data_IF_587733498415
#
_entry.id   IF_587733498415
#
_cell.length_a   1.000
_cell.length_b   1.000
_cell.length_c   1.000
_cell.angle_alpha   90.00
_cell.angle_beta   90.00
_cell.angle_gamma   90.00
#
_symmetry.space_group_name_H-M   'P 1'
#
loop_
_entity.id
_entity.type
_entity.pdbx_description
1 polymer ?
#
# COMPACT_ATOMS: atom_id res chain seq x y z
N UNK A 1 36.54 3.28 20.09
CA UNK A 1 35.02 2.72 20.12
C UNK A 1 34.24 2.91 21.92
N UNK A 2 33.13 3.56 22.05
CA UNK A 2 32.88 3.23 23.34
C UNK A 2 31.49 1.76 23.36
N UNK A 3 31.70 0.86 24.06
CA UNK A 3 31.34 -0.42 23.90
C UNK A 3 29.57 0.10 23.76
N UNK A 4 29.03 1.20 24.19
CA UNK A 4 27.37 1.60 24.34
C UNK A 4 27.46 2.11 22.58
N UNK A 5 28.15 2.22 22.08
CA UNK A 5 27.97 2.96 20.69
C UNK A 5 27.95 1.38 19.68
N UNK A 6 28.89 0.39 19.72
CA UNK A 6 29.06 -0.67 19.55
C UNK A 6 27.64 -1.62 19.40
N UNK A 7 26.95 -1.65 20.40
CA UNK A 7 26.00 -2.66 21.11
C UNK A 7 24.72 -1.31 20.42
N UNK A 8 24.79 -0.46 20.35
CA UNK A 8 23.43 0.41 19.41
C UNK A 8 23.90 0.06 17.86
N UNK A 9 24.83 0.11 17.41
CA UNK A 9 25.19 -0.20 16.04
C UNK A 9 24.78 -1.96 15.51
N UNK A 10 25.21 -2.68 16.25
CA UNK A 10 24.56 -4.13 16.38
C UNK A 10 23.12 -4.28 16.56
N UNK A 11 22.56 -3.81 17.53
CA UNK A 11 20.76 -3.30 17.54
C UNK A 11 20.19 -2.82 16.32
N UNK A 12 20.47 -2.44 15.55
CA UNK A 12 19.98 -1.35 14.39
C UNK A 12 20.04 -2.28 13.43
N UNK A 13 21.15 -3.40 13.51
CA UNK A 13 21.37 -4.54 11.93
C UNK A 13 20.32 -5.42 11.84
N UNK A 14 19.73 -6.00 13.47
CA UNK A 14 19.31 -7.04 13.97
C UNK A 14 18.23 -7.37 12.73
N UNK A 15 17.59 -6.31 12.18
CA UNK A 15 15.95 -6.14 11.55
C UNK A 15 16.44 -6.60 9.73
N UNK A 16 17.96 -6.45 9.63
CA UNK A 16 18.30 -6.97 8.53
C UNK A 16 17.97 -9.29 8.25
N UNK A 17 17.81 -9.08 6.58
CA UNK A 17 17.14 -10.14 6.75
C UNK A 17 18.88 -11.83 7.16
N UNK A 18 18.19 -12.61 7.60
CA UNK A 18 19.64 -13.31 8.22
C UNK A 18 20.64 -13.97 6.99
N UNK A 19 20.09 -13.90 6.17
CA UNK A 19 21.20 -14.39 5.00
C UNK A 19 22.41 -13.51 4.81
N UNK A 20 21.45 -12.02 4.59
CA UNK A 20 22.27 -10.66 4.56
C UNK A 20 23.12 -10.33 5.18
N UNK A 21 22.63 -10.78 6.49
CA UNK A 21 23.43 -10.51 8.04
C UNK A 21 24.62 -11.48 7.93
N UNK A 22 24.46 -12.64 7.72
CA UNK A 22 25.48 -13.47 7.56
C UNK A 22 26.60 -13.23 6.88
N UNK A 23 26.64 -12.25 5.56
CA UNK A 23 27.77 -12.08 4.43
C UNK A 23 27.99 -11.14 4.87
N UNK A 24 27.24 -9.70 5.51
CA UNK A 24 28.03 -8.64 5.71
C UNK A 24 27.65 -7.80 6.94
N UNK A 25 27.30 -8.23 7.61
CA UNK A 25 26.77 -7.59 9.08
C UNK A 25 28.28 -7.31 9.71
N UNK A 26 29.32 -8.10 9.91
CA UNK A 26 30.48 -7.71 10.38
C UNK A 26 31.23 -6.37 9.90
N UNK A 27 31.28 -6.57 8.39
CA UNK A 27 31.87 -5.90 7.86
C UNK A 27 31.33 -4.23 7.80
N UNK A 28 29.31 -4.45 8.03
CA UNK A 28 29.24 -2.77 7.87
C UNK A 28 29.04 -2.52 9.04
N UNK A 29 29.15 -3.45 10.10
CA UNK A 29 29.31 -2.99 12.16
C UNK A 29 30.46 -2.48 11.59
N UNK A 30 32.28 -3.15 11.29
CA UNK A 30 33.03 -2.64 11.07
C UNK A 30 33.20 -1.09 10.35
N UNK A 31 32.65 -0.86 9.24
CA UNK A 31 32.75 0.56 8.42
C UNK A 31 31.88 1.73 9.15
N UNK A 32 30.72 1.54 10.07
CA UNK A 32 30.01 2.23 10.94
C UNK A 32 30.57 2.28 12.38
N UNK A 33 31.27 1.55 12.61
CA UNK A 33 32.56 1.72 13.71
C UNK A 33 33.01 2.76 13.53
N UNK A 34 33.60 2.85 12.17
CA UNK A 34 34.81 3.82 11.78
C UNK A 34 34.64 4.97 11.41
N UNK A 35 33.29 5.18 10.97
CA UNK A 35 32.51 6.04 11.15
C UNK A 35 32.65 7.01 11.81
N UNK A 36 31.90 6.11 13.06
CA UNK A 36 31.20 6.51 14.47
C UNK A 36 32.65 7.14 15.09
N UNK A 37 33.62 6.14 15.06
CA UNK A 37 35.03 7.23 15.46
C UNK A 37 35.73 8.05 15.06
N UNK A 38 35.58 8.09 13.90
CA UNK A 38 36.36 9.15 12.95
C UNK A 38 35.53 10.68 13.18
N UNK A 39 33.89 10.29 13.17
CA UNK A 39 33.11 11.78 13.63
C UNK A 39 33.23 11.77 14.86
N UNK A 40 33.51 11.07 15.94
CA UNK A 40 33.66 11.03 17.52
C UNK A 40 31.71 11.27 17.85
N UNK A 41 31.32 9.82 17.53
CA UNK A 41 29.80 10.27 18.24
C UNK A 41 29.98 9.38 19.68
N UNK A 42 29.03 10.05 20.00
CA UNK A 42 29.02 9.19 21.64
C UNK A 42 27.58 8.67 21.34
N UNK A 43 26.53 8.49 20.49
CA UNK A 43 25.34 8.00 20.01
C UNK A 43 25.72 7.56 18.33
N UNK A 44 25.00 6.78 18.19
CA UNK A 44 24.75 6.77 16.96
C UNK A 44 23.15 7.36 16.37
N UNK A 45 23.68 8.63 15.40
CA UNK A 45 22.50 9.97 14.64
C UNK A 45 21.08 8.83 14.21
N UNK A 46 20.75 10.24 14.89
CA UNK A 46 18.92 9.05 14.39
C UNK A 46 18.85 9.60 12.31
N UNK A 47 19.62 9.96 11.71
CA UNK A 47 19.80 9.54 10.48
C UNK A 47 20.23 8.28 10.30
N UNK A 48 21.64 8.25 11.16
CA UNK A 48 21.87 6.77 10.73
C UNK A 48 20.95 5.73 11.12
N UNK A 49 20.05 5.72 12.30
CA UNK A 49 18.98 4.80 12.65
C UNK A 49 18.35 4.63 11.33
N UNK A 50 18.02 5.70 10.59
CA UNK A 50 17.00 5.89 9.65
C UNK A 50 17.31 5.16 8.70
N UNK A 51 18.65 5.57 8.27
CA UNK A 51 19.49 4.81 7.17
C UNK A 51 19.33 3.50 7.12
N UNK A 52 19.59 3.02 8.20
CA UNK A 52 20.06 1.55 8.38
C UNK A 52 18.86 0.38 8.32
N UNK A 53 17.45 0.94 8.93
CA UNK A 53 16.40 0.53 8.83
C UNK A 53 15.29 0.65 7.56
N UNK A 54 15.91 1.86 6.58
CA UNK A 54 15.75 1.78 5.48
C UNK A 54 15.83 1.17 4.56
N UNK A 55 17.66 0.51 4.46
CA UNK A 55 18.24 -0.23 3.80
C UNK A 55 17.95 -1.98 4.56
N UNK A 56 17.35 -2.06 5.70
CA UNK A 56 16.57 -3.66 5.83
C UNK A 56 15.21 -3.60 5.30
N UNK A 57 14.77 -2.63 5.10
CA UNK A 57 13.23 -2.26 4.81
C UNK A 57 13.09 -3.00 3.27
N UNK A 58 14.36 -2.04 2.18
CA UNK A 58 14.46 -2.42 1.14
C UNK A 58 15.11 -3.81 1.06
N UNK A 59 15.58 -4.59 1.83
CA UNK A 59 16.10 -5.79 1.50
C UNK A 59 15.20 -6.73 1.74
N UNK A 60 14.44 -6.72 2.78
CA UNK A 60 13.19 -7.50 3.13
C UNK A 60 12.40 -7.03 1.87
N UNK A 61 11.52 -5.94 1.34
CA UNK A 61 10.84 -6.00 -0.21
C UNK A 61 11.60 -6.79 -1.26
N UNK A 62 13.10 -6.54 -1.29
CA UNK A 62 13.69 -7.43 -2.55
C UNK A 62 13.69 -8.68 -2.31
N UNK A 63 13.96 -9.23 -1.25
CA UNK A 63 13.59 -10.96 -0.95
C UNK A 63 12.24 -11.42 -0.78
N UNK A 64 11.49 -10.62 -0.60
CA UNK A 64 9.97 -10.78 -0.67
C UNK A 64 9.15 -10.87 -2.31
N UNK A 65 9.50 -9.72 -3.12
CA UNK A 65 9.16 -9.57 -4.24
C UNK A 65 10.11 -9.96 -5.21
N UNK A 66 9.75 -10.65 -6.79
CA UNK A 66 10.24 -9.70 -7.87
C UNK A 66 10.43 -8.92 -8.08
N UNK A 67 11.51 -8.10 -8.63
CA UNK A 67 11.19 -7.23 -10.43
C UNK A 67 10.11 -6.92 -10.80
N UNK A 68 9.56 -8.57 -11.20
CA UNK A 68 8.14 -8.43 -11.89
C UNK A 68 7.17 -8.16 -11.10
N UNK A 69 7.19 -8.37 -9.94
CA UNK A 69 6.17 -8.59 -8.85
C UNK A 69 6.35 -6.99 -8.81
N UNK A 70 6.78 -6.27 -8.48
CA UNK A 70 7.43 -5.35 -7.50
C UNK A 70 6.73 -4.12 -8.92
N UNK A 71 6.56 -4.07 -10.44
CA UNK A 71 6.86 -3.59 -11.20
C UNK A 71 4.70 -3.68 -11.08
N UNK A 72 4.52 -5.08 -11.08
CA UNK A 72 3.08 -5.40 -11.19
C UNK A 72 2.37 -4.71 -9.66
N UNK A 73 2.88 -4.86 -8.72
CA UNK A 73 2.50 -4.25 -7.51
C UNK A 73 2.25 -2.50 -7.37
N UNK A 74 3.30 -2.08 -7.86
CA UNK A 74 3.68 -0.91 -8.33
C UNK A 74 2.42 -0.22 -9.27
N UNK A 75 2.10 -1.09 -10.41
CA UNK A 75 1.18 -0.71 -11.47
C UNK A 75 -0.16 -0.62 -10.88
N UNK A 76 -0.48 -1.89 -9.95
CA UNK A 76 -1.97 -2.39 -9.31
C UNK A 76 -2.09 -0.94 -8.50
N UNK A 77 -0.99 -0.62 -7.58
CA UNK A 77 -1.51 0.57 -7.04
C UNK A 77 -1.26 1.85 -7.20
N UNK A 78 -0.77 2.37 -8.12
CA UNK A 78 -0.95 3.44 -8.86
C UNK A 78 -2.55 3.76 -9.62
N UNK A 79 -2.63 2.66 -10.68
CA UNK A 79 -4.12 2.61 -10.71
C UNK A 79 -5.22 2.71 -9.80
N UNK A 80 -5.02 1.66 -8.72
CA UNK A 80 -6.27 1.83 -7.89
C UNK A 80 -6.17 3.15 -7.29
N UNK A 81 -4.97 3.51 -6.81
CA UNK A 81 -4.55 4.89 -6.16
C UNK A 81 -5.18 6.27 -7.43
N UNK A 82 -5.51 6.24 -8.39
CA UNK A 82 -5.83 7.31 -9.56
C UNK A 82 -7.14 7.05 -9.59
N UNK A 83 -8.27 5.48 -9.48
CA UNK A 83 -9.04 5.59 -9.74
C UNK A 83 -9.84 5.61 -8.46
N UNK A 84 -9.36 5.70 -6.97
CA UNK A 84 -9.98 6.39 -5.65
C UNK A 84 -9.48 7.65 -6.10
N UNK A 85 -8.93 8.17 -6.24
CA UNK A 85 -8.96 9.95 -6.47
C UNK A 85 -9.81 10.27 -7.22
N UNK A 86 -10.11 10.03 -8.55
CA UNK A 86 -11.43 10.02 -9.23
C UNK A 86 -12.71 9.86 -8.89
N UNK A 87 -13.04 8.42 -7.76
CA UNK A 87 -14.27 8.48 -7.30
C UNK A 87 -14.55 9.63 -5.90
N UNK A 88 -12.82 9.73 -5.66
CA UNK A 88 -13.23 10.75 -4.30
C UNK A 88 -13.37 12.10 -4.99
N UNK A 89 -12.55 12.34 -5.85
CA UNK A 89 -12.97 14.36 -6.74
C UNK A 89 -14.61 14.06 -7.10
N UNK A 90 -15.27 12.95 -7.02
CA UNK A 90 -16.72 12.39 -7.94
C UNK A 90 -17.60 12.78 -7.29
N UNK A 91 -17.40 11.99 -5.79
CA UNK A 91 -18.20 12.29 -4.21
C UNK A 91 -18.18 13.10 -3.79
N UNK A 92 -17.25 13.94 -3.64
CA UNK A 92 -16.74 15.16 -2.36
C UNK A 92 -16.82 16.75 -3.24
N UNK A 93 -15.99 16.48 -4.22
CA UNK A 93 -15.72 17.51 -5.21
C UNK A 93 -16.55 18.18 -6.01
N UNK A 94 -16.80 17.38 -7.16
CA UNK A 94 -17.80 17.91 -8.10
C UNK A 94 -19.53 17.66 -7.82
N UNK A 95 -19.86 17.10 -7.24
CA UNK A 95 -21.22 17.01 -6.66
C UNK A 95 -21.82 18.04 -6.71
N UNK A 96 -22.91 18.57 -7.30
CA UNK A 96 -23.62 19.76 -6.73
C UNK A 96 -24.14 19.16 -5.54
N UNK A 97 -24.15 20.56 -4.47
CA UNK A 97 -24.84 20.53 -3.06
C UNK A 97 -25.95 21.40 -3.57
N UNK A 98 -26.88 20.51 -2.96
CA UNK A 98 -27.91 21.60 -2.52
C UNK A 98 -28.23 22.02 -1.31
N UNK A 99 -29.18 22.18 -0.25
CA UNK A 99 -29.45 23.09 0.83
C UNK A 99 -28.87 22.96 1.54
N UNK A 100 -27.53 21.89 1.89
CA UNK A 100 -26.80 20.78 2.68
C UNK A 100 -25.41 21.25 3.05
N UNK A 101 -24.90 22.83 2.07
CA UNK A 101 -23.68 23.47 2.50
C UNK A 101 -23.46 23.44 3.71
N UNK A 102 -24.57 23.81 4.80
CA UNK A 102 -24.15 24.48 6.16
C UNK A 102 -23.77 22.96 6.84
N UNK A 103 -23.89 22.11 6.46
CA UNK A 103 -23.13 20.70 7.41
C UNK A 103 -21.62 20.19 7.01
N UNK A 104 -20.80 20.17 6.04
CA UNK A 104 -19.94 20.17 5.46
C UNK A 104 -18.94 20.97 5.63
N UNK A 105 -18.13 20.77 6.73
CA UNK A 105 -16.51 21.72 6.91
C UNK A 105 -15.89 21.71 5.77
N UNK A 106 -15.88 22.93 4.95
CA UNK A 106 -15.20 23.78 3.68
C UNK A 106 -13.53 22.95 3.43
N UNK A 107 -12.94 23.09 5.09
CA UNK A 107 -11.33 23.00 4.98
C UNK A 107 -11.14 21.27 4.80
N UNK A 108 -11.94 20.38 4.91
CA UNK A 108 -11.95 18.89 4.68
C UNK A 108 -11.53 18.71 3.12
N UNK A 109 -12.45 19.69 2.70
CA UNK A 109 -12.97 18.97 1.15
C UNK A 109 -11.49 19.88 0.82
N UNK A 110 -10.54 20.80 0.81
CA UNK A 110 -9.87 21.65 0.06
C UNK A 110 -8.90 20.79 0.29
N UNK A 111 -8.35 20.22 1.36
CA UNK A 111 -7.05 19.44 1.56
C UNK A 111 -7.57 17.99 1.27
N UNK A 112 -8.40 17.18 0.79
CA UNK A 112 -9.04 15.86 -0.45
C UNK A 112 -8.90 16.62 -1.31
N UNK A 113 -9.22 17.49 -1.83
CA UNK A 113 -8.79 17.93 -3.40
C UNK A 113 -7.62 18.13 -3.71
N UNK A 114 -6.81 18.84 -3.23
CA UNK A 114 -5.18 18.68 -3.13
C UNK A 114 -4.64 17.29 -3.34
N UNK A 115 -5.21 16.51 -2.21
CA UNK A 115 -4.52 15.06 -2.30
C UNK A 115 -4.87 14.40 -3.21
N UNK A 116 -6.03 14.97 -3.97
CA UNK A 116 -6.57 13.74 -5.41
C UNK A 116 -6.14 14.14 -6.30
N UNK A 117 -5.83 15.62 -6.54
CA UNK A 117 -5.84 16.26 -7.47
C UNK A 117 -3.94 15.82 -7.78
N UNK A 118 -3.37 15.85 -6.92
CA UNK A 118 -1.91 15.56 -6.90
C UNK A 118 -1.76 14.04 -7.86
N UNK A 119 -2.89 12.96 -7.21
CA UNK A 119 -3.24 11.82 -7.60
C UNK A 119 -3.52 11.64 -9.39
N UNK A 120 -4.58 12.53 -9.82
CA UNK A 120 -5.15 12.81 -11.10
C UNK A 120 -4.27 13.13 -11.77
N UNK A 121 -3.45 14.37 -11.11
CA UNK A 121 -2.02 14.94 -12.23
C UNK A 121 -1.03 13.84 -12.06
N UNK A 122 -1.01 12.89 -11.46
CA UNK A 122 0.21 12.06 -11.92
C UNK A 122 -0.36 10.78 -12.49
N UNK A 123 -1.58 10.56 -12.37
CA UNK A 123 -2.32 9.85 -13.51
C UNK A 123 -1.90 10.50 -14.93
N UNK A 124 -2.54 11.79 -15.55
CA UNK A 124 -2.43 12.50 -16.83
C UNK A 124 -0.76 12.18 -16.88
N UNK A 125 0.20 12.59 -16.24
CA UNK A 125 1.37 12.48 -16.36
C UNK A 125 2.15 11.64 -17.11
N UNK A 126 1.63 10.10 -16.08
CA UNK A 126 1.55 8.72 -16.59
C UNK A 126 1.35 8.28 -18.32
N UNK A 127 0.00 8.97 -18.32
CA UNK A 127 -0.62 8.92 -19.47
C UNK A 127 -0.02 10.02 -20.60
N UNK A 128 0.32 10.85 -20.71
CA UNK A 128 1.22 11.78 -21.50
C UNK A 128 2.89 11.20 -21.78
N UNK A 129 2.96 9.75 -21.03
CA UNK A 129 4.54 9.32 -20.97
C UNK A 129 5.61 9.99 -20.07
N UNK A 130 5.07 11.34 -19.53
CA UNK A 130 6.34 11.86 -18.11
C UNK A 130 6.19 10.53 -17.15
N UNK A 131 6.98 9.93 -16.98
CA UNK A 131 7.17 8.72 -15.86
C UNK A 131 8.13 9.37 -14.72
N UNK A 132 9.17 10.05 -14.91
CA UNK A 132 9.40 11.01 -13.67
C UNK A 132 8.37 11.75 -13.10
N UNK A 133 7.93 12.64 -13.91
CA UNK A 133 7.23 13.55 -13.21
C UNK A 133 5.82 13.52 -12.42
N UNK A 134 4.81 11.69 -12.85
CA UNK A 134 4.23 11.02 -12.04
C UNK A 134 4.75 10.52 -11.11
N UNK A 135 5.74 10.00 -11.06
CA UNK A 135 6.62 9.63 -9.42
C UNK A 135 6.92 10.70 -8.82
N UNK A 136 7.15 11.88 -8.90
CA UNK A 136 7.78 12.85 -8.09
C UNK A 136 5.99 12.99 -7.83
N UNK A 137 5.17 13.49 -8.33
CA UNK A 137 4.10 13.47 -7.76
C UNK A 137 3.21 12.51 -6.71
N UNK A 138 3.29 10.87 -7.00
CA UNK A 138 3.29 10.07 -5.79
C UNK A 138 3.83 10.11 -4.85
N UNK A 139 5.38 10.40 -4.82
CA UNK A 139 6.24 10.69 -3.75
C UNK A 139 5.69 12.37 -3.13
N UNK A 140 5.33 13.20 -3.96
CA UNK A 140 4.68 14.54 -3.10
C UNK A 140 3.21 13.92 -2.76
N UNK A 141 2.04 13.07 -3.10
CA UNK A 141 0.85 12.68 -3.04
C UNK A 141 1.25 11.99 -1.28
N UNK A 142 2.39 11.23 -1.10
CA UNK A 142 2.79 10.12 -0.24
C UNK A 142 3.09 11.10 1.16
N UNK A 143 4.06 11.77 0.88
CA UNK A 143 4.14 12.97 1.44
C UNK A 143 3.43 13.88 2.33
N UNK A 144 2.58 14.55 1.77
CA UNK A 144 1.28 15.37 2.04
C UNK A 144 0.15 14.03 3.06
N UNK A 145 0.09 13.20 2.14
CA UNK A 145 -1.21 11.70 3.02
C UNK A 145 -0.80 11.93 4.60
N UNK A 146 1.21 11.75 4.74
CA UNK A 146 1.01 11.42 5.74
C UNK A 146 1.34 12.32 6.98
N UNK A 147 1.83 14.10 6.37
CA UNK A 147 1.39 15.12 6.55
C UNK A 147 0.33 15.34 7.74
N UNK A 148 -0.89 15.47 6.45
CA UNK A 148 -2.30 15.16 7.39
C UNK A 148 -2.40 14.39 8.06
N UNK A 149 -2.08 13.39 7.96
CA UNK A 149 -2.41 12.42 8.85
C UNK A 149 -1.91 12.35 10.31
N UNK A 150 -0.49 12.81 10.35
CA UNK A 150 0.00 13.69 11.55
C UNK A 150 -0.53 14.58 12.09
N UNK A 151 -0.94 15.76 11.29
CA UNK A 151 -1.67 16.97 11.42
C UNK A 151 -3.04 16.86 12.46
N UNK A 152 -3.92 15.58 11.15
CA UNK A 152 -4.75 15.28 12.43
C UNK A 152 -4.57 14.44 13.68
N UNK A 153 -3.41 13.78 14.26
CA UNK A 153 -3.42 13.16 15.28
C UNK A 153 -3.28 14.08 16.46
N UNK A 154 -2.54 15.49 15.78
CA UNK A 154 -1.80 16.58 16.40
C UNK A 154 -2.84 17.64 16.95
N UNK A 155 -3.89 17.70 16.10
CA UNK A 155 -5.05 19.11 15.95
C UNK A 155 -5.99 17.95 15.55
N UNK A 156 -6.55 17.73 17.10
CA UNK A 156 -8.01 16.89 16.74
C UNK A 156 -9.10 18.03 16.04
N UNK A 157 -8.89 19.09 16.06
CA UNK A 157 -10.46 20.16 15.56
C UNK A 157 -10.12 20.24 14.16
N UNK A 158 -9.26 20.12 13.40
CA UNK A 158 -8.74 20.05 11.57
C UNK A 158 -9.88 19.83 11.14
N UNK A 159 -10.34 20.25 10.20
CA UNK A 159 -11.08 20.11 9.07
C UNK A 159 -10.32 19.07 7.93
N UNK A 160 -9.84 17.65 8.11
CA UNK A 160 -9.18 16.95 7.41
C UNK A 160 -9.58 15.69 6.98
N UNK A 161 -9.64 15.45 5.85
CA UNK A 161 -9.78 14.11 5.11
C UNK A 161 -9.82 13.09 6.54
N UNK A 162 -10.89 11.99 6.33
CA UNK A 162 -10.49 10.78 7.05
C UNK A 162 -9.32 9.96 7.17
N UNK A 163 -8.67 9.66 8.46
CA UNK A 163 -7.90 9.00 8.69
C UNK A 163 -7.60 7.57 7.75
N UNK A 164 -8.93 6.97 6.92
CA UNK A 164 -8.94 6.21 6.47
C UNK A 164 -8.50 6.29 5.43
N UNK A 165 -8.89 7.53 4.51
CA UNK A 165 -8.80 8.28 3.03
C UNK A 165 -6.94 8.57 3.17
N UNK A 166 -6.37 8.64 4.41
CA UNK A 166 -5.12 9.34 4.34
C UNK A 166 -3.86 8.34 4.43
N UNK A 167 -4.46 7.21 5.27
CA UNK A 167 -3.72 5.79 5.32
C UNK A 167 -4.46 5.17 3.72
N UNK A 168 -5.41 5.24 3.54
CA UNK A 168 -5.42 4.15 1.85
C UNK A 168 -4.29 5.00 0.99
N UNK A 169 -4.60 6.05 1.01
CA UNK A 169 -3.41 6.75 -0.07
C UNK A 169 -2.21 6.64 -0.22
N UNK A 170 -1.84 7.10 1.56
CA UNK A 170 -0.46 6.66 1.74
C UNK A 170 0.15 4.93 1.47
N UNK A 171 -0.80 4.07 2.06
CA UNK A 171 -0.34 3.12 1.51
C UNK A 171 -0.35 2.64 0.07
N UNK A 172 -1.32 3.02 -1.10
CA UNK A 172 -1.09 2.70 -2.15
C UNK A 172 0.31 4.18 -2.84
N UNK A 173 0.00 5.36 -2.42
CA UNK A 173 1.54 5.78 -2.97
C UNK A 173 2.69 5.08 -2.67
N UNK A 174 2.68 4.58 -1.29
CA UNK A 174 4.44 3.93 -0.74
C UNK A 174 4.35 2.46 -2.06
N UNK A 175 3.78 1.87 -1.89
CA UNK A 175 3.50 0.60 -3.35
C UNK A 175 3.57 0.76 -4.57
N UNK A 176 2.74 1.88 -4.89
CA UNK A 176 3.44 2.65 -6.41
C UNK A 176 4.45 2.95 -6.60
N UNK A 177 5.15 3.78 -5.43
CA UNK A 177 7.03 3.51 -5.42
C UNK A 177 8.10 2.24 -5.66
N UNK A 178 7.33 1.31 -5.14
CA UNK A 178 7.98 0.30 -5.11
C UNK A 178 8.52 -0.47 -6.40
N UNK A 179 8.39 -0.13 -7.63
CA UNK A 179 8.87 -0.82 -8.84
C UNK A 179 8.39 0.29 -10.24
N UNK A 180 8.83 -0.36 -11.14
CA UNK A 180 8.50 0.38 -12.61
C UNK A 180 6.95 0.12 -12.85
N UNK A 181 6.14 1.41 -13.72
CA UNK A 181 4.97 1.53 -13.70
C UNK A 181 4.86 0.98 -15.41
N UNK A 182 3.79 -0.20 -15.50
CA UNK A 182 3.19 -0.87 -16.64
C UNK A 182 2.11 -0.37 -16.79
N UNK A 183 1.62 0.56 -18.26
CA UNK A 183 0.46 1.08 -18.57
C UNK A 183 -0.26 0.35 -18.78
N UNK A 184 -0.39 -1.25 -19.36
CA UNK A 184 -1.75 -2.04 -19.41
C UNK A 184 -2.06 -2.65 -17.56
N UNK A 185 -0.56 -2.46 -16.75
CA UNK A 185 -1.39 -2.84 -15.80
C UNK A 185 -2.19 -1.84 -14.74
N UNK A 186 -1.50 -0.23 -14.72
CA UNK A 186 -1.80 1.17 -14.25
C UNK A 186 -3.72 1.09 -15.23
N UNK A 187 -3.72 0.83 -16.04
CA UNK A 187 -4.74 1.42 -16.57
C UNK A 187 -5.72 -0.35 -16.53
N UNK A 188 -5.59 -1.49 -16.63
CA UNK A 188 -6.48 -2.48 -15.98
C UNK A 188 -7.15 -2.29 -14.75
N UNK A 189 -5.79 -2.02 -13.45
CA UNK A 189 -6.48 -1.83 -12.55
C UNK A 189 -7.31 -0.32 -11.99
N UNK A 190 -6.67 0.48 -12.85
CA UNK A 190 -7.82 2.02 -12.86
C UNK A 190 -9.03 1.64 -12.99
N UNK A 191 -9.15 1.01 -14.18
CA UNK A 191 -10.67 0.26 -14.65
C UNK A 191 -11.20 -1.01 -13.49
N UNK A 192 -10.23 -1.71 -13.24
CA UNK A 192 -11.35 -2.83 -12.29
C UNK A 192 -11.27 -1.89 -10.82
N UNK A 193 -10.93 -0.64 -10.47
CA UNK A 193 -11.21 -0.32 -9.06
C UNK A 193 -12.56 0.81 -9.60
N UNK A 194 -12.63 1.56 -10.31
CA UNK A 194 -13.60 2.39 -10.75
C UNK A 194 -14.87 1.25 -11.01
N UNK A 195 -14.83 0.41 -11.72
CA UNK A 195 -16.14 -0.51 -12.03
C UNK A 195 -16.41 -1.08 -10.73
N UNK A 196 -15.59 -1.81 -9.75
CA UNK A 196 -16.10 -2.04 -8.19
C UNK A 196 -16.14 -1.02 -7.13
N UNK A 197 -15.64 0.31 -7.76
CA UNK A 197 -16.21 1.28 -6.40
C UNK A 197 -16.87 2.28 -6.79
N UNK A 198 -16.19 2.36 -7.69
CA UNK A 198 -17.06 3.33 -8.73
C UNK A 198 -18.78 3.40 -9.25
N UNK A 199 -19.54 1.82 -9.36
CA UNK A 199 -20.49 1.72 -9.53
C UNK A 199 -21.09 0.90 -8.21
N UNK A 200 -20.56 1.66 -7.13
CA UNK A 200 -20.87 1.21 -5.73
C UNK A 200 -20.92 2.30 -4.99
N UNK A 201 -19.98 3.24 -4.84
CA UNK A 201 -20.12 4.36 -4.88
C UNK A 201 -21.14 5.59 -5.37
N UNK A 202 -21.50 5.20 -6.88
CA UNK A 202 -22.76 6.03 -7.35
C UNK A 202 -23.77 5.21 -7.21
N UNK A 203 -23.87 3.65 -6.68
CA UNK A 203 -25.02 2.70 -6.47
C UNK A 203 -25.95 3.93 -5.58
N UNK A 204 -25.92 4.41 -4.15
CA UNK A 204 -26.91 5.03 -3.38
C UNK A 204 -27.50 6.78 -4.51
N UNK A 205 -26.63 7.09 -5.15
CA UNK A 205 -26.63 8.36 -5.94
C UNK A 205 -28.03 7.43 -7.23
N UNK A 206 -27.70 6.37 -7.89
CA UNK A 206 -28.44 5.87 -9.07
C UNK A 206 -29.96 5.55 -8.14
N UNK A 207 -29.98 4.97 -6.92
CA UNK A 207 -31.34 4.33 -5.79
C UNK A 207 -31.42 4.80 -5.43
N UNK A 208 -31.48 6.61 -5.95
CA UNK A 208 -32.50 7.28 -4.52
C UNK A 208 -31.56 7.33 -2.84
N UNK A 209 -30.61 7.01 -2.57
CA UNK A 209 -30.48 6.88 -1.09
C UNK A 209 -29.43 8.09 -0.79
N UNK A 210 -29.52 8.70 0.45
CA UNK A 210 -28.56 9.22 1.01
C UNK A 210 -27.52 9.28 0.90
N UNK A 211 -26.54 9.82 0.15
CA UNK A 211 -25.09 9.69 0.52
C UNK A 211 -24.87 10.20 1.43
N UNK A 212 -24.13 9.66 2.27
CA UNK A 212 -22.76 9.81 3.15
C UNK A 212 -22.41 11.49 3.35
N UNK A 213 -22.75 12.47 3.89
CA UNK A 213 -22.50 14.04 4.04
C UNK A 213 -20.98 13.93 4.23
N UNK A 214 -20.83 13.08 4.90
CA UNK A 214 -19.41 12.80 5.81
C UNK A 214 -18.40 11.70 4.90
N UNK A 215 -17.05 12.46 4.82
CA UNK A 215 -15.93 10.96 4.27
C UNK A 215 -16.12 9.79 4.85
N UNK A 216 -15.94 9.78 6.44
CA UNK A 216 -15.92 8.43 7.16
C UNK A 216 -17.14 7.70 7.08
N UNK A 217 -18.86 8.56 6.71
CA UNK A 217 -19.43 7.53 6.40
C UNK A 217 -19.59 6.62 4.92
N UNK A 218 -19.06 7.50 3.91
CA UNK A 218 -18.73 6.86 2.44
C UNK A 218 -18.00 5.38 2.95
N UNK A 219 -17.39 5.31 3.56
CA UNK A 219 -16.21 4.38 3.94
C UNK A 219 -16.87 3.54 4.65
N UNK A 220 -17.66 3.64 5.37
CA UNK A 220 -18.26 2.61 6.32
C UNK A 220 -19.43 1.99 5.71
N UNK A 221 -20.18 2.52 4.75
CA UNK A 221 -21.29 2.31 3.80
C UNK A 221 -20.15 1.05 2.43
N UNK A 222 -18.94 1.85 2.31
CA UNK A 222 -18.57 1.14 1.12
C UNK A 222 -17.65 -0.42 1.42
N UNK A 223 -17.81 -0.37 2.61
CA UNK A 223 -16.60 -1.34 3.19
C UNK A 223 -17.38 -2.97 3.03
N UNK A 224 -18.28 -3.22 2.91
CA UNK A 224 -19.05 -4.11 2.45
C UNK A 224 -18.55 -4.29 1.16
N UNK A 225 -18.54 -3.75 0.39
CA UNK A 225 -18.21 -3.66 -1.14
C UNK A 225 -16.49 -3.62 -1.48
N UNK A 226 -16.16 -3.25 -0.51
CA UNK A 226 -14.44 -3.29 -0.29
C UNK A 226 -14.53 -4.72 -0.50
N UNK A 227 -14.50 -5.42 0.80
CA UNK A 227 -14.87 -6.04 1.24
C UNK A 227 -14.54 -7.47 0.22
N UNK A 228 -15.66 -7.63 -0.22
CA UNK A 228 -16.14 -8.00 -1.58
C UNK A 228 -15.17 -8.42 -2.65
N UNK A 229 -15.03 -7.14 -3.10
CA UNK A 229 -13.76 -6.72 -4.02
C UNK A 229 -12.60 -7.47 -3.73
N UNK A 230 -12.03 -7.22 -2.50
CA UNK A 230 -10.58 -7.64 -1.67
C UNK A 230 -11.10 -9.64 -1.87
N UNK A 231 -12.18 -10.20 -1.64
CA UNK A 231 -12.57 -11.18 -1.77
C UNK A 231 -12.17 -11.82 -3.21
N UNK A 232 -12.88 -11.24 -4.08
CA UNK A 232 -12.25 -11.72 -5.81
C UNK A 232 -11.05 -11.38 -5.90
N UNK A 233 -10.36 -10.51 -5.34
CA UNK A 233 -9.16 -10.29 -6.14
C UNK A 233 -7.92 -11.29 -5.32
N UNK A 234 -8.34 -11.67 -4.62
CA UNK A 234 -7.82 -12.74 -3.53
C UNK A 234 -8.14 -14.09 -4.01
N UNK A 235 -9.23 -14.80 -4.38
CA UNK A 235 -9.69 -15.43 -4.84
C UNK A 235 -8.79 -15.60 -6.38
N UNK A 236 -8.96 -14.47 -7.33
CA UNK A 236 -7.94 -14.82 -8.80
C UNK A 236 -6.73 -14.85 -8.60
N UNK A 237 -6.21 -14.36 -6.95
CA UNK A 237 -4.60 -14.55 -6.58
C UNK A 237 -4.24 -15.80 -6.30
N UNK A 238 -5.30 -16.71 -5.54
CA UNK A 238 -4.88 -18.07 -5.82
C UNK A 238 -5.37 -18.42 -6.90
N UNK A 239 -6.01 -18.71 -7.92
CA UNK A 239 -6.61 -19.07 -9.19
C UNK A 239 -5.09 -19.39 -10.00
N UNK A 240 -4.35 -17.62 -9.57
CA UNK A 240 -2.91 -17.62 -10.00
C UNK A 240 -1.63 -18.41 -9.35
N UNK A 241 -2.07 -18.94 -8.83
CA UNK A 241 -0.94 -19.78 -7.58
C UNK A 241 -1.24 -21.49 -8.38
N UNK A 242 -2.43 -21.46 -8.75
CA UNK A 242 -2.58 -22.91 -9.47
C UNK A 242 -2.22 -22.73 -10.54
N UNK A 243 -2.37 -21.68 -11.48
CA UNK A 243 -1.70 -21.61 -12.59
C UNK A 243 -0.58 -21.34 -12.88
N UNK A 244 0.48 -21.63 -11.71
CA UNK A 244 1.93 -21.78 -12.00
C UNK A 244 2.74 -20.06 -11.75
N UNK A 245 1.60 -18.53 -11.76
CA UNK A 245 1.64 -17.99 -11.83
C UNK A 245 1.84 -17.11 -10.49
N UNK A 246 3.10 -18.03 -8.97
CA UNK A 246 2.73 -17.44 -7.96
C UNK A 246 3.63 -15.95 -7.73
N UNK A 247 4.59 -15.36 -8.68
CA UNK A 247 5.07 -14.33 -8.89
C UNK A 247 3.92 -12.88 -8.62
N UNK A 248 2.90 -13.04 -9.49
CA UNK A 248 1.89 -12.64 -9.81
C UNK A 248 0.77 -12.46 -8.62
N UNK A 249 0.38 -13.38 -8.00
CA UNK A 249 -0.87 -13.45 -7.42
C UNK A 249 0.11 -13.40 -6.00
N UNK A 250 0.99 -13.00 -5.44
CA UNK A 250 1.66 -12.32 -4.49
C UNK A 250 1.73 -10.87 -4.59
N UNK A 251 2.12 -10.22 -5.57
CA UNK A 251 2.04 -9.13 -5.97
C UNK A 251 0.17 -8.57 -6.00
N UNK A 252 -0.89 -9.54 -6.20
CA UNK A 252 -2.24 -8.84 -6.42
C UNK A 252 -2.59 -9.22 -4.76
N UNK A 253 -2.15 -10.01 -4.03
CA UNK A 253 -1.92 -10.29 -2.66
C UNK A 253 -1.81 -9.16 -1.64
N UNK A 254 -0.96 -8.75 -2.03
CA UNK A 254 -0.44 -7.27 -1.41
C UNK A 254 -0.82 -6.12 -2.01
N UNK A 255 -1.10 -5.85 -3.03
CA UNK A 255 -1.97 -4.78 -3.79
C UNK A 255 -3.43 -4.65 -2.63
N UNK A 256 -3.95 -5.63 -2.62
CA UNK A 256 -5.18 -5.48 -1.74
C UNK A 256 -5.44 -5.14 -0.14
N UNK A 257 -4.08 -4.96 0.49
CA UNK A 257 -3.62 -5.05 1.25
C UNK A 257 -4.74 -3.29 1.88
N UNK A 258 -3.95 -2.57 1.03
CA UNK A 258 -4.51 -1.16 1.38
C UNK A 258 -5.79 -0.96 1.61
N UNK A 259 -6.70 -1.76 0.43
CA UNK A 259 -8.01 -1.80 0.55
C UNK A 259 -8.88 -2.96 1.73
N UNK A 260 -8.26 -3.81 1.83
CA UNK A 260 -8.72 -4.45 3.31
C UNK A 260 -8.52 -3.53 4.41
N UNK A 261 -7.28 -2.58 4.72
CA UNK A 261 -7.10 -1.64 5.87
C UNK A 261 -8.24 -0.61 5.58
N UNK A 262 -8.29 -0.29 4.40
CA UNK A 262 -9.20 0.77 4.39
C UNK A 262 -11.10 0.36 4.55
N UNK A 263 -11.06 -1.29 4.64
CA UNK A 263 -12.78 -1.83 4.67
C UNK A 263 -12.68 -1.84 6.00
N UNK A 264 -11.58 -2.21 6.54
CA UNK A 264 -11.76 -2.65 8.09
C UNK A 264 -12.05 -1.50 8.84
N UNK A 265 -11.19 0.17 8.81
CA UNK A 265 -11.23 0.99 9.39
C UNK A 265 -12.71 1.54 9.35
N UNK A 266 -13.10 1.66 8.09
CA UNK A 266 -14.33 2.05 8.01
C UNK A 266 -15.36 1.26 8.34
N UNK A 267 -15.18 -0.39 8.29
CA UNK A 267 -16.39 -1.07 9.36
C UNK A 267 -16.51 -0.90 10.46
N UNK A 268 -15.63 -0.06 11.34
CA UNK A 268 -15.78 0.08 12.64
C UNK A 268 -17.16 0.64 13.24
N UNK A 269 -17.89 1.78 12.01
CA UNK A 269 -19.12 2.27 12.19
C UNK A 269 -19.86 1.43 11.76
N UNK A 270 -19.71 0.12 11.13
CA UNK A 270 -21.53 -0.64 10.92
C UNK A 270 -21.41 -1.89 11.69
N UNK A 271 -20.23 -2.58 11.47
CA UNK A 271 -20.14 -3.86 11.53
C UNK A 271 -19.67 -4.44 13.11
N UNK A 272 -20.00 -5.48 13.54
CA UNK A 272 -19.97 -6.22 14.44
C UNK A 272 -18.33 -6.20 15.47
N UNK A 273 -18.23 -6.21 16.26
CA UNK A 273 -16.29 -6.63 16.62
C UNK A 273 -16.42 -7.91 16.23
N UNK A 274 -17.31 -8.59 15.94
CA UNK A 274 -17.08 -10.25 15.33
C UNK A 274 -17.25 -10.35 13.81
N UNK A 275 -18.09 -9.91 12.76
CA UNK A 275 -17.51 -10.10 11.90
C UNK A 275 -16.53 -8.86 11.21
N UNK A 276 -15.97 -8.11 11.78
CA UNK A 276 -14.62 -7.32 11.47
C UNK A 276 -13.43 -8.50 11.69
N UNK A 277 -13.35 -9.58 12.91
CA UNK A 277 -12.41 -10.59 12.94
C UNK A 277 -12.72 -11.27 12.25
N UNK A 278 -13.74 -11.64 11.65
CA UNK A 278 -13.88 -12.86 10.84
C UNK A 278 -13.51 -11.89 9.32
N UNK A 279 -13.37 -11.13 8.97
CA UNK A 279 -13.31 -10.66 7.90
C UNK A 279 -11.48 -10.73 7.73
N UNK A 280 -11.21 -10.43 8.75
CA UNK A 280 -9.15 -9.87 8.95
C UNK A 280 -9.36 -11.43 8.85
N UNK A 281 -9.53 -12.17 9.44
CA UNK A 281 -9.27 -13.83 9.42
C UNK A 281 -9.27 -14.75 8.29
N UNK A 282 -10.46 -14.38 7.55
CA UNK A 282 -10.70 -14.47 6.35
C UNK A 282 -9.45 -14.01 5.28
N UNK A 283 -9.08 -12.97 4.97
CA UNK A 283 -7.91 -12.19 4.42
C UNK A 283 -6.74 -12.93 4.86
N UNK A 284 -6.48 -13.00 5.92
CA UNK A 284 -5.32 -13.60 6.33
C UNK A 284 -5.22 -14.92 5.83
N UNK A 285 -6.33 -16.15 5.90
CA UNK A 285 -6.34 -17.50 5.81
C UNK A 285 -5.93 -17.12 4.33
N UNK A 286 -6.69 -16.59 3.36
CA UNK A 286 -6.51 -16.36 1.86
C UNK A 286 -4.89 -15.75 1.45
N UNK A 287 -4.56 -14.73 2.34
CA UNK A 287 -3.29 -14.40 2.25
C UNK A 287 -2.41 -15.49 2.07
N UNK A 288 -2.27 -15.88 3.58
CA UNK A 288 -1.15 -17.21 3.86
C UNK A 288 -1.46 -18.51 2.73
N UNK A 289 -2.51 -18.63 2.66
CA UNK A 289 -2.62 -19.58 0.99
C UNK A 289 -1.49 -19.32 0.19
N UNK A 290 -2.43 -18.23 -0.59
CA UNK A 290 -1.51 -17.72 -1.58
C UNK A 290 -0.16 -17.58 -1.37
N UNK A 291 0.70 -17.35 -0.33
CA UNK A 291 2.08 -17.62 0.01
C UNK A 291 2.64 -18.96 -0.26
N UNK A 292 1.67 -19.96 0.71
CA UNK A 292 2.20 -20.85 0.58
C UNK A 292 2.17 -22.10 -0.46
N UNK A 293 0.97 -21.63 -1.41
CA UNK A 293 0.93 -22.63 -2.57
C UNK A 293 2.02 -22.03 -3.61
N UNK A 294 2.38 -20.93 -3.62
CA UNK A 294 3.75 -20.15 -4.30
C UNK A 294 4.86 -20.55 -3.99
N UNK A 295 5.02 -21.38 -2.83
CA UNK A 295 6.03 -22.26 -2.45
C UNK A 295 6.14 -23.57 -3.12
N UNK A 296 5.04 -24.04 -2.77
CA UNK A 296 4.72 -25.32 -3.74
C UNK A 296 5.37 -25.94 -4.71
N UNK A 297 4.83 -24.89 -5.17
CA UNK A 297 5.19 -25.24 -6.85
C UNK A 297 6.61 -24.77 -7.01
N UNK A 298 7.60 -24.12 -6.43
CA UNK A 298 8.56 -24.43 -6.38
C UNK A 298 9.47 -25.66 -6.55
N UNK A 299 8.75 -26.29 -5.44
CA UNK A 299 9.18 -28.00 -5.00
C UNK A 299 9.50 -28.92 -6.06
N UNK A 300 7.68 -28.63 -6.64
CA UNK A 300 7.56 -29.67 -7.50
C UNK A 300 8.50 -29.58 -8.54
N UNK A 301 8.46 -28.45 -9.34
CA UNK A 301 9.31 -28.04 -10.54
C UNK A 301 10.75 -27.95 -10.20
N UNK A 302 11.77 -28.06 -9.04
CA UNK A 302 12.73 -28.77 -8.54
C UNK A 302 12.91 -30.04 -8.88
N UNK A 303 12.21 -30.91 -7.92
CA UNK A 303 12.00 -32.25 -8.23
C UNK A 303 11.80 -32.95 -9.61
N UNK A 304 11.31 -32.45 -10.66
CA UNK A 304 11.45 -32.80 -11.55
C UNK A 304 12.38 -32.55 -13.00
N UNK A 305 13.43 -31.64 -12.42
CA UNK A 305 14.54 -30.85 -13.21
C UNK A 305 15.64 -32.17 -12.48
N UNK A 306 15.59 -32.88 -11.47
CA UNK A 306 16.70 -34.10 -10.81
C UNK A 306 16.77 -34.84 -11.36
N UNK A 307 15.12 -35.50 -11.23
CA UNK A 307 14.61 -36.90 -11.92
C UNK A 307 14.81 -36.75 -13.77
N UNK A 308 15.31 -35.88 -14.21
CA UNK A 308 15.64 -36.02 -15.53
C UNK A 308 17.08 -36.09 -16.17
N UNK A 309 18.16 -35.94 -15.10
CA UNK A 309 19.10 -35.78 -14.92
C UNK A 309 20.09 -37.33 -15.18
N UNK A 310 18.91 -38.03 -14.67
CA UNK A 310 19.95 -39.36 -13.96
C UNK A 310 19.27 -40.42 -15.14
N UNK A 311 18.81 -39.82 -16.29
CA UNK A 311 18.89 -41.25 -17.26
C UNK A 311 19.42 -41.08 -19.11
N UNK A 312 20.56 -40.55 -19.04
CA UNK A 312 21.50 -40.02 -20.04
C UNK A 312 22.25 -40.54 -19.76
#
# INVERSE_FOLDING_TARGET
>A
MSVSVQRQIERAFRFHPRAWRDAHEAVAIGVLGDAAEAAGWSCVPRAERWAIARHAAVLWLSGMLSPVSRALLASLAFGSGAAAGAVYLLAFVLRPRGDEVLLSPQGSIAAGAVLVGVWLSAAALFGFGVRRGARGLVALALGFALALLVTRYVATDALLPSAVTLVLFALLAGLALLGRLRARWVWGSAVATLASFGGLVCAPVLFGGRVAALDSMMWAQASRWILLGVGLALFAALALTWGGRSSQARAVAVAVTPWMVAAVLGARFEFSLGETLVAIAGWFALTVAVFLGSRGSRISASALVVGGRSGA
#
